data_IF_381240938575
#
_entry.id   IF_381240938575
#
_cell.length_a   1.000
_cell.length_b   1.000
_cell.length_c   1.000
_cell.angle_alpha   90.00
_cell.angle_beta   90.00
_cell.angle_gamma   90.00
#
_symmetry.space_group_name_H-M   'P 1'
#
loop_
_entity.id
_entity.type
_entity.pdbx_description
1 polymer ?
#
# COMPACT_ATOMS: atom_id res chain seq x y z
N UNK A 1 -29.67 -13.44 -16.22
CA UNK A 1 -29.18 -13.35 -14.61
C UNK A 1 -28.57 -11.44 -15.65
N UNK A 2 -29.48 -10.71 -14.48
CA UNK A 2 -28.40 -9.31 -14.42
C UNK A 2 -27.51 -9.93 -13.50
N UNK A 3 -26.00 -9.34 -14.25
CA UNK A 3 -24.85 -8.92 -13.07
C UNK A 3 -24.78 -7.80 -12.25
N UNK A 4 -24.30 -8.02 -11.04
CA UNK A 4 -24.18 -7.31 -9.99
C UNK A 4 -23.27 -5.99 -10.48
N UNK A 5 -23.82 -4.62 -10.64
CA UNK A 5 -23.18 -3.68 -10.68
C UNK A 5 -22.33 -3.39 -9.50
N UNK A 6 -21.00 -3.37 -9.78
CA UNK A 6 -19.96 -3.50 -8.84
C UNK A 6 -19.45 -1.75 -8.14
N UNK A 7 -19.80 -0.99 -9.51
CA UNK A 7 -19.67 0.28 -9.23
C UNK A 7 -20.96 0.68 -8.50
N UNK A 8 -22.38 0.79 -8.62
CA UNK A 8 -23.51 0.74 -7.98
C UNK A 8 -23.75 0.72 -6.13
N UNK A 9 -22.58 -0.52 -6.34
CA UNK A 9 -23.01 -1.74 -5.27
C UNK A 9 -21.51 -0.71 -4.10
N UNK A 10 -20.12 -0.42 -4.36
CA UNK A 10 -18.63 -0.37 -3.64
C UNK A 10 -18.54 1.42 -3.88
N UNK A 11 -19.26 2.13 -4.53
CA UNK A 11 -18.17 3.27 -5.54
C UNK A 11 -19.34 4.63 -5.43
N UNK A 12 -20.53 4.30 -5.34
CA UNK A 12 -21.78 5.36 -5.19
C UNK A 12 -21.77 6.26 -4.41
N UNK A 13 -21.21 6.04 -2.90
CA UNK A 13 -20.85 7.02 -2.33
C UNK A 13 -19.57 7.96 -2.15
N UNK A 14 -18.70 7.62 -3.56
CA UNK A 14 -17.77 8.57 -3.70
C UNK A 14 -18.42 9.78 -5.21
N UNK A 15 -19.28 9.61 -5.44
CA UNK A 15 -20.08 10.54 -6.07
C UNK A 15 -20.65 11.53 -5.64
N UNK A 16 -21.03 11.15 -4.05
CA UNK A 16 -21.37 12.56 -3.30
C UNK A 16 -20.61 13.95 -2.83
N UNK A 17 -21.10 14.97 -3.09
CA UNK A 17 -20.72 16.67 -2.84
C UNK A 17 -19.83 15.86 -1.59
N UNK A 18 -18.42 16.51 -1.34
CA UNK A 18 -17.68 17.00 -0.35
C UNK A 18 -18.24 16.85 0.75
N UNK A 19 -19.18 17.90 1.28
CA UNK A 19 -19.67 17.88 2.13
C UNK A 19 -20.71 17.26 2.88
N UNK A 20 -21.86 16.38 1.67
CA UNK A 20 -22.17 15.21 2.06
C UNK A 20 -21.08 14.44 2.39
N UNK A 21 -19.94 13.99 1.75
CA UNK A 21 -19.45 12.80 2.65
C UNK A 21 -18.72 12.99 4.02
N UNK A 22 -18.56 14.07 4.16
CA UNK A 22 -17.85 14.70 5.39
C UNK A 22 -18.69 14.92 6.43
N UNK A 23 -19.84 15.36 6.49
CA UNK A 23 -21.12 15.75 7.16
C UNK A 23 -21.59 13.64 7.50
N UNK A 24 -21.88 12.68 6.26
CA UNK A 24 -21.92 11.52 6.61
C UNK A 24 -20.27 10.98 7.66
N UNK A 25 -19.47 11.41 7.67
CA UNK A 25 -17.89 11.01 8.33
C UNK A 25 -18.06 11.73 9.57
N UNK A 26 -18.38 12.73 9.82
CA UNK A 26 -18.59 13.73 11.36
C UNK A 26 -19.56 12.80 12.28
N UNK A 27 -20.92 12.75 11.47
CA UNK A 27 -22.01 12.41 12.28
C UNK A 27 -21.68 10.42 12.94
N UNK A 28 -21.10 10.08 11.98
CA UNK A 28 -20.33 8.29 12.61
C UNK A 28 -19.24 8.43 13.50
N UNK A 29 -18.79 9.69 13.76
CA UNK A 29 -17.61 9.76 14.29
C UNK A 29 -18.43 9.65 15.59
N UNK A 30 -19.14 11.14 16.02
CA UNK A 30 -19.79 11.03 16.83
C UNK A 30 -20.52 10.20 17.88
N UNK A 31 -21.26 9.25 16.38
CA UNK A 31 -21.68 8.23 17.13
C UNK A 31 -20.72 6.69 17.95
N UNK A 32 -19.64 6.71 17.35
CA UNK A 32 -18.78 6.11 17.40
C UNK A 32 -17.83 6.20 18.66
N UNK A 33 -17.54 7.92 18.53
CA UNK A 33 -16.96 8.19 20.17
C UNK A 33 -18.08 8.57 21.46
N UNK A 34 -19.35 8.43 21.30
CA UNK A 34 -20.26 7.90 22.35
C UNK A 34 -20.09 6.70 22.86
N UNK A 35 -19.70 5.75 22.00
CA UNK A 35 -19.51 3.96 22.44
C UNK A 35 -17.89 3.73 22.91
N UNK A 36 -17.32 4.35 22.46
CA UNK A 36 -15.77 4.47 22.60
C UNK A 36 -15.46 5.64 24.32
N UNK A 37 -16.10 6.01 24.82
CA UNK A 37 -15.99 6.43 25.67
C UNK A 37 -16.29 5.75 26.66
N UNK A 38 -17.40 4.49 26.50
CA UNK A 38 -17.35 3.75 27.44
C UNK A 38 -16.49 2.13 27.80
N UNK A 39 -15.56 2.28 27.01
CA UNK A 39 -14.21 0.98 27.06
C UNK A 39 -12.91 1.75 27.82
N UNK A 40 -12.10 0.45 28.28
CA UNK A 40 -11.54 1.15 28.97
C UNK A 40 -10.39 0.99 28.58
N UNK A 41 -10.03 1.36 27.34
CA UNK A 41 -8.90 2.35 26.43
C UNK A 41 -9.58 3.47 26.64
N UNK A 42 -10.74 4.21 26.81
CA UNK A 42 -10.80 5.77 26.87
C UNK A 42 -10.71 5.76 28.58
N UNK A 43 -10.73 5.07 29.39
CA UNK A 43 -10.64 5.12 30.86
C UNK A 43 -8.71 5.47 31.15
N UNK A 44 -7.97 4.34 30.11
CA UNK A 44 -6.74 4.58 30.60
C UNK A 44 -5.99 6.16 30.05
N UNK A 45 -7.01 6.21 28.56
CA UNK A 45 -5.96 7.16 27.91
C UNK A 45 -6.77 8.58 28.39
N UNK A 46 -8.13 8.92 29.11
CA UNK A 46 -8.53 10.30 29.70
C UNK A 46 -9.02 9.68 30.83
N UNK A 47 -8.50 9.51 32.18
CA UNK A 47 -9.23 9.60 33.36
C UNK A 47 -10.19 10.00 33.82
N UNK A 48 -10.51 11.58 33.54
CA UNK A 48 -11.43 12.73 33.67
C UNK A 48 -12.67 12.52 32.79
N UNK A 49 -12.68 11.53 31.82
CA UNK A 49 -13.82 11.00 30.20
C UNK A 49 -13.85 12.54 29.61
N UNK A 50 -13.63 12.40 28.54
CA UNK A 50 -13.89 13.47 27.29
C UNK A 50 -15.04 13.88 27.55
N UNK A 51 -15.28 15.37 26.73
CA UNK A 51 -16.38 15.38 26.39
C UNK A 51 -17.18 15.86 25.07
N UNK A 52 -15.78 16.01 24.43
CA UNK A 52 -15.24 16.14 22.87
C UNK A 52 -14.60 14.96 22.31
N UNK A 53 -14.40 14.48 21.34
CA UNK A 53 -13.42 13.61 20.81
C UNK A 53 -12.24 14.42 20.75
N UNK A 54 -11.86 15.92 20.31
CA UNK A 54 -10.88 16.45 20.67
C UNK A 54 -10.03 16.60 22.10
N UNK A 55 -11.31 16.36 23.19
CA UNK A 55 -9.75 16.67 24.47
C UNK A 55 -9.43 15.10 24.36
N UNK A 56 -9.34 13.96 23.52
CA UNK A 56 -8.80 12.91 23.76
C UNK A 56 -7.79 13.29 23.38
N UNK A 57 -6.23 12.92 23.50
CA UNK A 57 -4.75 13.20 23.36
C UNK A 57 -4.76 12.44 22.13
N UNK A 58 -3.42 13.06 21.07
CA UNK A 58 -3.03 12.24 19.95
C UNK A 58 -1.89 10.98 20.69
N UNK A 59 -2.76 9.86 20.15
CA UNK A 59 -1.73 8.67 20.54
C UNK A 59 -1.08 8.05 19.71
N UNK A 60 -0.20 7.38 19.80
CA UNK A 60 1.37 6.45 19.37
C UNK A 60 1.14 5.25 19.58
N UNK A 61 1.69 4.50 18.96
CA UNK A 61 1.36 2.74 19.12
C UNK A 61 1.95 2.71 20.81
N UNK A 62 3.05 3.43 21.63
CA UNK A 62 3.50 3.07 23.07
C UNK A 62 2.03 2.93 23.91
N UNK A 63 1.01 3.81 23.48
CA UNK A 63 -0.18 4.38 24.29
C UNK A 63 -1.00 3.26 24.41
N UNK A 64 -0.66 1.88 23.82
CA UNK A 64 -1.44 0.91 23.69
C UNK A 64 -0.61 -0.20 24.32
N UNK A 65 -0.60 -0.58 25.48
CA UNK A 65 0.81 -1.61 25.82
C UNK A 65 -0.36 -3.10 25.93
N UNK A 66 -1.47 -2.95 26.16
CA UNK A 66 -2.46 -4.17 25.57
C UNK A 66 -1.89 -4.93 24.46
N UNK A 67 -1.40 -3.94 23.04
CA UNK A 67 -1.27 -4.56 22.24
C UNK A 67 0.28 -5.00 22.41
N UNK A 68 1.22 -4.85 22.86
CA UNK A 68 2.33 -5.46 23.23
C UNK A 68 2.04 -6.74 23.89
N UNK A 69 1.46 -6.78 25.11
CA UNK A 69 1.18 -8.24 25.60
C UNK A 69 0.48 -8.80 24.75
N UNK A 70 -0.64 -8.61 24.10
CA UNK A 70 -1.40 -9.61 22.38
C UNK A 70 -0.12 -10.18 22.16
N UNK A 71 0.78 -8.92 21.24
CA UNK A 71 1.75 -9.18 20.86
C UNK A 71 2.07 -10.70 21.40
N UNK A 72 3.40 -10.99 22.40
CA UNK A 72 3.90 -11.58 23.11
C UNK A 72 2.58 -13.25 23.01
N UNK A 73 1.61 -12.41 23.40
CA UNK A 73 0.45 -14.11 23.43
C UNK A 73 0.40 -14.92 22.35
N UNK A 74 0.46 -13.45 21.02
CA UNK A 74 0.27 -14.40 19.93
C UNK A 74 1.23 -15.12 19.43
N UNK A 75 2.40 -14.85 19.68
CA UNK A 75 3.35 -15.32 19.18
C UNK A 75 4.00 -16.52 19.99
N UNK A 76 3.85 -16.76 21.19
CA UNK A 76 3.50 -18.15 21.76
C UNK A 76 2.68 -19.12 21.44
N UNK A 77 1.30 -18.32 21.05
CA UNK A 77 0.58 -19.32 20.25
C UNK A 77 0.92 -19.59 18.94
N UNK A 78 1.54 -19.17 18.35
CA UNK A 78 1.97 -19.49 16.76
C UNK A 78 2.70 -20.61 17.04
N UNK A 79 3.82 -20.68 18.35
CA UNK A 79 4.90 -21.56 18.59
C UNK A 79 4.38 -22.48 19.06
N UNK A 80 3.47 -22.65 20.14
CA UNK A 80 2.84 -24.08 20.29
C UNK A 80 1.71 -24.42 20.19
N UNK A 81 1.24 -23.81 18.88
CA UNK A 81 -0.29 -24.47 17.82
C UNK A 81 0.38 -24.22 16.69
N UNK A 82 1.35 -24.49 15.50
CA UNK A 82 1.64 -24.34 14.30
C UNK A 82 0.15 -24.37 13.30
N UNK A 83 0.14 -23.64 12.30
CA UNK A 83 -0.85 -24.09 11.34
C UNK A 83 -1.11 -25.79 10.86
N UNK A 84 -2.47 -26.34 11.05
CA UNK A 84 -2.53 -27.43 10.47
C UNK A 84 -2.20 -27.96 9.00
N UNK A 85 -2.00 -28.82 8.63
CA UNK A 85 -2.09 -29.07 7.30
C UNK A 85 -3.11 -28.86 6.36
N UNK A 86 -3.48 -28.34 5.27
CA UNK A 86 -4.51 -27.51 4.39
C UNK A 86 -5.26 -26.72 5.47
N UNK A 87 -5.10 -25.86 6.42
CA UNK A 87 -5.58 -24.98 6.92
C UNK A 87 -5.02 -23.86 6.31
N UNK A 88 -5.82 -22.48 5.89
CA UNK A 88 -5.14 -21.37 5.02
C UNK A 88 -4.71 -20.64 6.39
N UNK A 89 -4.08 -19.64 6.00
CA UNK A 89 -3.63 -18.32 7.13
C UNK A 89 -5.05 -17.58 7.69
N UNK A 90 -5.83 -17.54 7.14
CA UNK A 90 -6.86 -17.02 7.19
C UNK A 90 -7.47 -17.86 8.75
N UNK A 91 -7.71 -19.00 8.10
CA UNK A 91 -8.52 -19.88 9.62
C UNK A 91 -7.46 -19.84 10.80
N UNK A 92 -6.12 -20.34 10.45
CA UNK A 92 -5.26 -20.17 11.28
C UNK A 92 -5.45 -18.91 12.12
N UNK A 93 -4.96 -17.67 11.94
CA UNK A 93 -5.25 -16.28 12.04
C UNK A 93 -6.42 -16.39 12.83
N UNK A 94 -7.20 -16.48 12.35
CA UNK A 94 -8.62 -16.37 12.91
C UNK A 94 -9.18 -17.20 14.29
N UNK A 95 -8.71 -18.61 14.31
CA UNK A 95 -8.36 -19.41 15.41
C UNK A 95 -7.63 -18.98 16.73
N UNK A 96 -6.00 -18.81 16.49
CA UNK A 96 -5.56 -18.50 17.01
C UNK A 96 -5.39 -17.09 17.69
N UNK A 97 -5.56 -16.41 16.80
CA UNK A 97 -6.30 -14.80 17.00
C UNK A 97 -7.35 -14.90 17.91
N UNK A 98 -8.53 -15.05 17.96
CA UNK A 98 -9.67 -15.47 18.54
C UNK A 98 -8.95 -16.04 20.46
N UNK A 99 -8.15 -16.88 20.12
CA UNK A 99 -7.58 -17.47 21.54
C UNK A 99 -6.75 -16.30 22.39
N UNK A 100 -5.54 -16.20 21.63
CA UNK A 100 -4.91 -14.59 22.16
C UNK A 100 -5.36 -13.27 22.61
N UNK A 101 -6.53 -12.96 21.40
CA UNK A 101 -7.27 -11.40 21.59
C UNK A 101 -7.96 -11.41 21.77
N UNK A 102 -9.19 -12.23 22.27
CA UNK A 102 -10.73 -12.16 23.12
C UNK A 102 -10.69 -10.82 23.99
N UNK A 103 -9.88 -11.05 24.75
CA UNK A 103 -9.88 -9.94 26.20
C UNK A 103 -9.47 -8.96 25.82
N UNK A 104 -8.95 -8.40 24.39
CA UNK A 104 -8.82 -6.96 23.95
C UNK A 104 -10.54 -6.29 23.70
N UNK A 105 -11.49 -7.14 23.73
CA UNK A 105 -12.89 -6.71 23.31
C UNK A 105 -12.86 -5.42 24.43
N UNK A 106 -12.83 -5.31 26.10
CA UNK A 106 -13.01 -4.37 26.79
C UNK A 106 -12.24 -3.18 26.30
N UNK A 107 -11.42 -2.73 25.63
CA UNK A 107 -10.92 -1.46 24.80
C UNK A 107 -11.08 -1.64 23.59
N UNK A 108 -12.56 -1.91 23.22
CA UNK A 108 -12.70 -1.63 21.86
C UNK A 108 -14.20 -1.75 21.91
N UNK A 109 -14.73 -0.86 20.62
CA UNK A 109 -16.03 -0.19 20.64
C UNK A 109 -16.96 -1.39 20.60
N UNK A 110 -16.28 -2.68 19.86
CA UNK A 110 -17.02 -3.32 19.15
C UNK A 110 -16.38 -4.99 19.93
N UNK A 111 -16.62 -5.78 20.08
CA UNK A 111 -15.72 -7.16 20.13
C UNK A 111 -14.62 -7.29 19.60
N UNK A 112 -13.38 -7.88 19.78
CA UNK A 112 -12.33 -8.55 19.23
C UNK A 112 -12.86 -9.34 17.65
N UNK A 113 -12.34 -9.19 16.06
CA UNK A 113 -13.05 -10.12 15.52
C UNK A 113 -11.49 -10.69 14.30
N UNK A 114 -10.59 -9.52 14.26
CA UNK A 114 -9.71 -10.24 13.73
C UNK A 114 -8.05 -9.74 14.03
N UNK A 115 -6.76 -9.75 14.00
CA UNK A 115 -5.66 -9.26 14.14
C UNK A 115 -5.05 -9.49 12.80
N UNK A 116 -4.01 -8.02 12.54
CA UNK A 116 -3.18 -8.19 11.53
C UNK A 116 -1.84 -7.31 11.86
N UNK A 117 -1.09 -7.78 11.56
CA UNK A 117 0.60 -7.52 11.24
C UNK A 117 1.36 -6.51 10.32
N UNK A 118 1.71 -5.77 11.07
CA UNK A 118 2.76 -4.71 10.36
C UNK A 118 3.98 -5.45 9.81
N UNK A 119 4.57 -5.03 8.33
CA UNK A 119 5.55 -4.95 7.85
C UNK A 119 6.95 -4.79 8.66
N UNK A 120 7.05 -3.70 9.72
CA UNK A 120 7.79 -3.52 10.37
C UNK A 120 9.26 -2.46 9.11
N UNK A 121 8.78 -2.29 8.47
CA UNK A 121 9.67 -1.72 7.32
C UNK A 121 10.40 -0.24 7.84
N UNK A 122 10.13 0.36 8.94
CA UNK A 122 11.02 1.43 9.63
C UNK A 122 11.28 1.00 11.41
N UNK A 123 11.07 -0.01 11.54
CA UNK A 123 10.89 -0.65 12.87
C UNK A 123 10.45 -1.82 12.85
N UNK A 124 10.24 -2.28 14.69
CA UNK A 124 9.44 -3.59 14.85
C UNK A 124 8.11 -3.51 13.81
N UNK A 125 8.00 -4.93 13.58
CA UNK A 125 6.55 -5.04 13.80
C UNK A 125 5.37 -4.97 14.83
N UNK A 126 4.42 -4.30 14.62
CA UNK A 126 3.28 -4.26 15.12
C UNK A 126 2.51 -5.32 15.02
N UNK A 127 1.59 -5.47 16.09
CA UNK A 127 -0.06 -6.30 15.82
C UNK A 127 -1.35 -5.52 15.75
N UNK A 128 -1.76 -5.45 15.47
CA UNK A 128 -3.03 -4.23 15.49
C UNK A 128 -4.41 -5.81 15.63
N UNK A 129 -4.86 -5.05 16.30
CA UNK A 129 -6.75 -5.60 16.59
C UNK A 129 -7.46 -5.06 16.23
N UNK A 130 -8.51 -5.36 15.30
CA UNK A 130 -9.67 -4.88 14.50
C UNK A 130 -11.16 -5.45 15.06
N UNK A 131 -12.13 -4.82 15.19
CA UNK A 131 -13.68 -5.32 15.21
C UNK A 131 -14.11 -6.06 13.90
N UNK A 132 -15.22 -6.36 13.97
CA UNK A 132 -15.83 -6.73 12.72
C UNK A 132 -16.26 -5.19 11.58
N UNK A 133 -16.57 -4.30 12.19
CA UNK A 133 -17.18 -2.94 11.76
C UNK A 133 -15.56 -2.51 10.25
N UNK A 134 -14.94 -2.96 11.29
CA UNK A 134 -13.78 -2.53 10.43
C UNK A 134 -13.25 -3.29 9.30
N UNK A 135 -13.30 -4.46 9.22
CA UNK A 135 -13.01 -5.95 8.32
C UNK A 135 -14.28 -5.27 7.09
N UNK A 136 -15.38 -5.11 7.72
CA UNK A 136 -16.54 -4.30 6.56
C UNK A 136 -16.22 -3.34 5.90
N UNK A 137 -15.74 -2.54 6.62
CA UNK A 137 -15.14 -1.02 6.22
C UNK A 137 -13.74 -1.35 5.38
N UNK A 138 -13.20 -2.09 5.85
CA UNK A 138 -11.57 -2.69 5.10
C UNK A 138 -11.94 -3.48 3.48
N UNK A 139 -12.80 -4.97 3.74
CA UNK A 139 -13.72 -5.49 2.60
C UNK A 139 -14.11 -4.70 1.53
N UNK A 140 -15.33 -3.58 1.96
CA UNK A 140 -15.32 -3.23 1.16
C UNK A 140 -14.80 -1.72 0.08
N UNK A 141 -14.11 -1.24 1.03
CA UNK A 141 -13.45 0.16 0.19
C UNK A 141 -11.94 -1.10 -0.10
N UNK A 142 -11.27 -2.44 -0.14
CA UNK A 142 -10.91 -3.25 -0.79
C UNK A 142 -11.50 -3.24 -2.45
N UNK A 143 -12.37 -3.52 -2.32
CA UNK A 143 -12.96 -3.96 -3.63
C UNK A 143 -13.15 -2.81 -4.40
N UNK A 144 -14.42 -1.40 -3.58
CA UNK A 144 -13.86 -0.15 -4.20
C UNK A 144 -13.02 0.29 -5.07
N UNK A 145 -11.84 -0.12 -4.68
CA UNK A 145 -10.37 0.68 -4.94
C UNK A 145 -10.28 0.09 -6.59
N UNK A 146 -10.41 -1.34 -6.37
CA UNK A 146 -10.35 -2.15 -7.48
C UNK A 146 -11.37 -1.93 -8.64
N UNK A 147 -12.36 -1.44 -8.60
CA UNK A 147 -13.22 -1.24 -9.18
C UNK A 147 -12.98 0.16 -9.89
N UNK A 148 -12.38 0.90 -9.02
CA UNK A 148 -11.76 2.90 -9.19
C UNK A 148 -11.00 2.09 -10.64
N UNK A 149 -9.81 1.10 -10.20
CA UNK A 149 -8.78 1.44 -10.81
C UNK A 149 -9.03 0.97 -12.09
N UNK A 150 -10.14 0.20 -12.72
CA UNK A 150 -10.35 -0.09 -14.02
C UNK A 150 -11.43 0.82 -14.61
N UNK A 151 -11.44 2.11 -13.99
CA UNK A 151 -12.51 2.91 -14.35
C UNK A 151 -11.89 4.08 -15.15
N UNK A 152 -12.48 4.41 -16.37
CA UNK A 152 -12.27 5.73 -16.91
C UNK A 152 -12.77 6.95 -16.70
N UNK A 153 -14.11 6.50 -16.22
CA UNK A 153 -14.56 7.93 -15.92
C UNK A 153 -15.90 7.49 -14.38
N UNK A 154 -16.41 8.73 -13.88
CA UNK A 154 -17.42 7.63 -12.65
C UNK A 154 -18.75 7.75 -13.48
N UNK A 155 -19.12 6.53 -12.48
CA UNK A 155 -20.50 5.61 -12.98
C UNK A 155 -20.28 4.47 -13.64
N UNK A 156 -19.18 4.52 -13.79
CA UNK A 156 -18.98 3.38 -15.00
C UNK A 156 -17.20 2.02 -14.44
N UNK A 157 -17.75 0.87 -14.69
CA UNK A 157 -16.36 0.01 -14.55
C UNK A 157 -15.96 -0.82 -15.62
N UNK A 158 -15.17 -1.63 -15.90
CA UNK A 158 -14.67 -2.59 -16.81
C UNK A 158 -14.26 -3.93 -16.44
N UNK A 159 -14.57 -3.74 -14.82
CA UNK A 159 -13.94 -4.94 -13.86
C UNK A 159 -15.30 -5.75 -14.07
N UNK A 160 -15.44 -6.57 -14.07
CA UNK A 160 -16.65 -8.00 -13.65
C UNK A 160 -16.43 -8.99 -12.85
N UNK A 161 -17.68 -8.85 -12.35
CA UNK A 161 -17.13 -10.68 -11.60
C UNK A 161 -16.92 -11.51 -12.63
N UNK A 162 -15.78 -12.60 -11.09
CA UNK A 162 -15.01 -13.73 -12.07
C UNK A 162 -13.76 -13.18 -12.14
N UNK A 163 -14.01 -12.00 -12.75
CA UNK A 163 -11.99 -11.72 -13.75
C UNK A 163 -11.39 -12.33 -12.45
N UNK A 164 -10.16 -12.08 -13.56
CA UNK A 164 -8.83 -13.14 -12.82
C UNK A 164 -8.24 -11.77 -12.14
N UNK A 165 -7.55 -11.75 -11.04
CA UNK A 165 -6.92 -10.67 -10.14
C UNK A 165 -5.34 -11.33 -9.65
N UNK A 166 -4.20 -10.78 -10.06
CA UNK A 166 -2.80 -10.88 -9.75
C UNK A 166 -2.80 -10.98 -7.80
N UNK A 167 -2.46 -12.07 -7.65
CA UNK A 167 -1.95 -12.36 -6.27
C UNK A 167 -0.58 -12.71 -6.32
N UNK A 168 0.07 -11.48 -5.58
CA UNK A 168 1.61 -11.62 -5.21
C UNK A 168 1.50 -11.11 -3.84
N UNK A 169 0.48 -10.65 -3.45
CA UNK A 169 0.41 -10.43 -1.84
C UNK A 169 1.23 -11.19 -0.67
N UNK A 170 1.84 -10.36 0.20
CA UNK A 170 2.00 -11.12 1.35
C UNK A 170 1.19 -11.77 2.41
N UNK A 171 1.22 -13.05 2.66
CA UNK A 171 0.09 -13.76 3.20
C UNK A 171 -0.58 -13.28 4.31
N UNK A 172 -1.72 -13.34 4.64
CA UNK A 172 -1.94 -13.22 6.22
C UNK A 172 -1.00 -13.70 7.31
N UNK A 173 -0.83 -12.82 8.52
CA UNK A 173 -1.55 -11.72 8.86
C UNK A 173 -0.97 -10.49 8.52
N UNK A 174 -0.19 -9.84 7.14
CA UNK A 174 -0.58 -8.80 6.65
C UNK A 174 -1.45 -8.24 6.20
N UNK A 175 -1.48 -6.92 6.27
CA UNK A 175 -2.73 -6.40 5.50
C UNK A 175 -2.83 -6.49 3.91
N UNK A 176 -1.97 -6.91 3.31
CA UNK A 176 -2.33 -7.32 1.82
C UNK A 176 -2.92 -8.49 1.25
N UNK A 177 -2.32 -9.11 2.32
CA UNK A 177 -3.17 -10.91 2.50
C UNK A 177 -4.85 -10.77 2.95
N UNK A 178 -4.82 -10.08 3.96
CA UNK A 178 -6.34 -9.70 4.03
C UNK A 178 -6.89 -9.12 3.08
N UNK A 179 -5.95 -7.71 2.31
CA UNK A 179 -6.82 -7.45 0.85
C UNK A 179 -7.07 -8.20 -0.29
N UNK A 180 -6.46 -9.60 -0.48
CA UNK A 180 -6.96 -10.51 -1.42
C UNK A 180 -7.74 -11.21 -0.96
N UNK A 181 -7.56 -11.88 0.47
CA UNK A 181 -8.89 -12.00 0.34
C UNK A 181 -10.63 -11.65 0.84
N UNK A 182 -10.46 -10.04 0.79
CA UNK A 182 -11.74 -9.27 0.55
C UNK A 182 -11.39 -8.97 -1.24
N UNK A 183 -10.77 -9.19 -1.62
CA UNK A 183 -11.19 -9.58 -3.40
C UNK A 183 -11.81 -10.70 -3.60
N UNK A 184 -11.03 -11.44 -3.07
CA UNK A 184 -11.82 -12.73 -3.67
C UNK A 184 -13.12 -12.75 -3.83
N UNK A 185 -14.18 -11.60 -2.98
CA UNK A 185 -15.51 -11.91 -3.16
C UNK A 185 -16.39 -11.90 -4.34
N UNK A 186 -15.17 -11.32 -5.13
CA UNK A 186 -15.66 -10.69 -6.72
C UNK A 186 -14.99 -11.40 -7.95
N UNK A 187 -13.80 -11.61 -7.39
CA UNK A 187 -12.03 -11.91 -8.54
C UNK A 187 -11.57 -13.15 -8.11
N UNK A 188 -11.37 -14.05 -9.29
CA UNK A 188 -10.81 -15.29 -9.15
C UNK A 188 -8.76 -14.92 -9.00
N UNK A 189 -8.54 -15.07 -7.84
CA UNK A 189 -7.00 -14.82 -7.33
C UNK A 189 -6.23 -16.04 -7.88
N UNK A 190 -5.09 -15.53 -8.64
CA UNK A 190 -3.83 -16.06 -9.50
C UNK A 190 -2.58 -16.02 -8.85
N UNK A 191 -2.22 -16.45 -8.16
CA UNK A 191 -2.60 -18.19 -7.81
C UNK A 191 -3.78 -17.98 -6.76
N UNK A 192 -4.72 -18.67 -6.35
CA UNK A 192 -5.32 -18.94 -5.34
C UNK A 192 -5.20 -18.88 -4.07
N UNK A 193 -5.54 -18.51 -3.18
CA UNK A 193 -5.38 -17.90 -1.76
C UNK A 193 -4.73 -19.06 -1.22
N UNK A 194 -5.45 -20.39 -1.35
CA UNK A 194 -5.21 -22.01 -1.05
C UNK A 194 -3.87 -22.38 -1.15
N UNK A 195 -3.74 -21.75 -2.47
CA UNK A 195 -2.15 -22.46 -3.22
C UNK A 195 -1.16 -20.94 -2.72
N UNK A 196 -1.25 -19.68 -2.44
CA UNK A 196 -0.18 -18.77 -2.40
C UNK A 196 0.04 -18.91 -0.67
N UNK A 197 -0.88 -19.52 0.55
CA UNK A 197 -0.66 -19.34 1.74
C UNK A 197 0.14 -20.81 2.13
N UNK A 198 0.37 -21.51 1.06
CA UNK A 198 1.27 -22.77 1.53
C UNK A 198 2.74 -22.68 0.44
N UNK A 199 2.76 -21.44 -0.22
CA UNK A 199 3.95 -21.17 -0.41
C UNK A 199 4.59 -20.68 0.36
N UNK A 200 6.23 -21.12 0.43
CA UNK A 200 7.04 -20.90 1.55
C UNK A 200 8.00 -19.40 1.23
N UNK A 201 8.27 -19.21 -0.06
CA UNK A 201 8.84 -18.87 -1.02
C UNK A 201 8.49 -17.66 -2.06
N UNK A 202 8.14 -16.38 -1.89
CA UNK A 202 7.98 -15.47 -2.71
C UNK A 202 8.24 -15.54 -4.29
N UNK A 203 9.35 -16.42 -4.84
CA UNK A 203 10.15 -16.79 -5.82
C UNK A 203 9.33 -17.69 -6.37
N UNK A 204 8.97 -18.36 -5.40
CA UNK A 204 8.17 -19.59 -6.04
C UNK A 204 7.12 -19.16 -6.46
N UNK A 205 5.96 -18.31 -5.42
CA UNK A 205 4.87 -17.56 -6.69
C UNK A 205 4.51 -16.70 -7.39
N UNK A 206 6.17 -16.09 -7.71
CA UNK A 206 6.55 -15.14 -8.60
C UNK A 206 6.41 -16.27 -9.63
N UNK A 207 7.38 -17.25 -9.75
CA UNK A 207 7.40 -18.30 -11.06
C UNK A 207 6.33 -18.88 -11.55
N UNK A 208 5.33 -19.27 -10.62
CA UNK A 208 4.26 -19.95 -10.21
C UNK A 208 3.10 -18.85 -12.00
N UNK A 209 3.31 -17.93 -10.96
CA UNK A 209 2.59 -16.44 -11.55
C UNK A 209 2.65 -16.76 -13.34
N UNK A 210 3.95 -16.62 -13.37
CA UNK A 210 4.75 -16.14 -15.19
C UNK A 210 4.33 -17.61 -15.46
N UNK A 211 4.24 -18.88 -15.09
CA UNK A 211 3.87 -20.48 -15.68
C UNK A 211 2.24 -20.56 -16.04
N UNK A 212 1.37 -19.91 -14.67
CA UNK A 212 -0.08 -19.71 -14.96
C UNK A 212 -0.72 -18.51 -16.59
N UNK A 213 0.44 -17.30 -16.57
CA UNK A 213 0.58 -16.62 -17.25
C UNK A 213 0.85 -17.12 -18.67
N UNK A 214 2.01 -17.66 -18.96
CA UNK A 214 1.82 -18.26 -20.20
C UNK A 214 0.96 -19.45 -20.69
N UNK A 215 0.46 -20.47 -19.66
CA UNK A 215 -0.27 -21.40 -20.29
C UNK A 215 -1.75 -20.59 -20.61
N UNK A 216 -1.50 -19.25 -20.48
CA UNK A 216 -2.87 -18.62 -21.07
C UNK A 216 -3.51 -17.89 -20.30
N UNK A 217 -3.43 -17.84 -18.89
CA UNK A 217 -3.98 -17.22 -18.12
C UNK A 217 -3.91 -16.18 -18.13
N UNK A 218 -4.97 -15.13 -18.34
CA UNK A 218 -5.48 -13.71 -18.54
C UNK A 218 -6.09 -12.80 -17.45
N UNK A 219 -4.88 -12.22 -16.31
CA UNK A 219 -5.06 -11.49 -15.73
C UNK A 219 -5.76 -9.62 -16.16
N UNK A 220 -6.76 -9.56 -15.24
CA UNK A 220 -7.56 -8.91 -15.93
C UNK A 220 -7.11 -7.27 -14.68
N UNK A 221 -6.97 -7.68 -13.50
CA UNK A 221 -6.25 -6.75 -12.50
C UNK A 221 -5.43 -7.42 -11.58
N UNK A 222 -4.36 -6.04 -11.37
CA UNK A 222 -3.37 -6.59 -10.49
C UNK A 222 -3.10 -5.27 -9.29
N UNK A 223 -2.56 -5.33 -8.16
CA UNK A 223 -2.42 -5.32 -7.04
C UNK A 223 -1.15 -5.05 -6.37
N UNK A 224 -0.05 -4.24 -6.20
CA UNK A 224 1.59 -4.37 -5.73
C UNK A 224 2.36 -2.87 -6.01
N UNK A 225 3.49 -3.71 -5.91
CA UNK A 225 4.78 -2.76 -5.83
C UNK A 225 4.83 -2.82 -7.83
N UNK A 226 5.37 -1.48 -8.57
CA UNK A 226 5.28 -1.45 -9.87
C UNK A 226 6.45 -1.83 -10.42
N UNK A 227 7.49 -2.26 -9.76
CA UNK A 227 8.97 -3.33 -10.02
C UNK A 227 8.36 -4.95 -10.26
N UNK A 228 7.43 -5.11 -9.69
CA UNK A 228 7.01 -7.01 -10.15
C UNK A 228 6.23 -6.59 -11.70
N UNK A 229 5.53 -5.58 -11.69
CA UNK A 229 4.63 -5.65 -13.30
C UNK A 229 5.82 -5.73 -13.93
N UNK A 230 6.91 -4.58 -13.69
CA UNK A 230 8.43 -4.41 -14.82
C UNK A 230 8.94 -5.66 -15.11
N UNK A 231 8.78 -6.26 -13.66
CA UNK A 231 9.61 -7.83 -14.07
C UNK A 231 8.90 -9.05 -14.63
N UNK A 232 7.33 -8.82 -14.70
CA UNK A 232 6.63 -9.71 -15.29
C UNK A 232 6.69 -9.28 -16.58
N UNK A 233 6.94 -8.22 -17.38
CA UNK A 233 6.66 -7.36 -18.27
C UNK A 233 7.97 -8.16 -19.08
N UNK A 234 9.41 -7.44 -18.73
CA UNK A 234 10.67 -7.80 -19.31
C UNK A 234 10.61 -9.34 -19.14
N UNK A 235 10.18 -10.22 -18.70
CA UNK A 235 10.30 -11.68 -18.85
C UNK A 235 9.88 -12.36 -19.85
N UNK A 236 8.42 -11.81 -20.42
CA UNK A 236 7.70 -11.76 -21.96
C UNK A 236 7.91 -11.27 -23.18
N UNK A 237 8.19 -9.93 -22.67
CA UNK A 237 8.70 -8.89 -23.82
C UNK A 237 9.87 -9.00 -24.28
N UNK A 238 10.70 -8.80 -23.34
CA UNK A 238 12.28 -8.40 -23.11
C UNK A 238 13.47 -9.61 -22.64
N UNK A 239 13.30 -10.89 -22.52
CA UNK A 239 13.73 -12.18 -21.68
C UNK A 239 15.43 -12.19 -21.84
N UNK A 240 15.76 -12.03 -23.16
CA UNK A 240 17.49 -11.39 -23.09
C UNK A 240 17.28 -10.79 -22.04
N UNK A 241 17.07 -9.30 -22.09
CA UNK A 241 17.81 -8.16 -20.93
C UNK A 241 17.01 -8.48 -19.55
N UNK A 242 16.08 -9.05 -19.15
CA UNK A 242 15.50 -9.89 -17.96
C UNK A 242 16.96 -10.87 -17.51
N UNK A 243 17.45 -11.74 -18.06
CA UNK A 243 17.80 -12.42 -17.67
C UNK A 243 19.43 -12.17 -17.65
N UNK A 244 20.11 -10.75 -18.67
CA UNK A 244 21.23 -9.94 -18.60
C UNK A 244 20.95 -9.53 -16.71
N UNK A 245 20.10 -9.09 -16.07
CA UNK A 245 20.23 -8.11 -14.99
C UNK A 245 20.57 -9.34 -14.34
N UNK A 246 19.98 -10.38 -14.32
CA UNK A 246 20.71 -11.41 -13.17
C UNK A 246 21.84 -12.17 -13.70
N UNK A 247 21.97 -12.25 -14.50
CA UNK A 247 23.93 -11.99 -15.13
C UNK A 247 25.06 -11.45 -14.35
N UNK A 248 24.39 -10.41 -14.67
CA UNK A 248 25.51 -9.19 -14.18
C UNK A 248 25.63 -9.28 -12.44
N UNK A 249 24.59 -8.87 -12.11
CA UNK A 249 24.05 -9.43 -10.23
C UNK A 249 25.02 -10.79 -9.70
N UNK A 250 25.32 -11.78 -10.34
CA UNK A 250 25.08 -13.08 -9.99
C UNK A 250 26.95 -13.47 -10.28
N UNK A 251 27.44 -13.88 -8.94
CA UNK A 251 29.20 -14.58 -8.98
C UNK A 251 29.60 -15.66 -10.02
N UNK A 252 30.55 -15.68 -10.07
CA UNK A 252 31.20 -16.94 -11.09
C UNK A 252 30.71 -18.13 -10.89
N UNK A 253 30.21 -19.03 -11.54
CA UNK A 253 29.62 -20.35 -10.74
C UNK A 253 28.72 -21.35 -12.39
N UNK A 254 28.53 -22.38 -12.18
CA UNK A 254 27.26 -23.15 -13.15
C UNK A 254 26.00 -22.44 -13.60
N UNK A 255 25.69 -21.75 -12.08
CA UNK A 255 24.67 -20.98 -12.67
C UNK A 255 25.24 -19.98 -13.56
N UNK A 256 26.05 -18.96 -13.55
CA UNK A 256 25.91 -17.75 -14.29
C UNK A 256 26.20 -18.58 -15.96
N UNK A 257 26.96 -19.61 -15.90
CA UNK A 257 27.12 -20.41 -17.13
C UNK A 257 25.53 -21.10 -17.99
N UNK A 258 24.70 -21.36 -17.06
CA UNK A 258 23.44 -21.71 -17.46
C UNK A 258 22.92 -20.78 -18.03
N UNK A 259 23.12 -19.38 -17.35
CA UNK A 259 22.03 -18.21 -17.41
C UNK A 259 22.65 -17.68 -18.78
N UNK A 260 23.99 -18.08 -18.85
CA UNK A 260 24.49 -17.55 -20.23
C UNK A 260 24.32 -18.45 -21.73
N UNK A 261 23.67 -19.82 -21.81
CA UNK A 261 23.30 -20.05 -22.42
C UNK A 261 21.81 -19.83 -22.75
N UNK A 262 21.29 -19.61 -21.66
CA UNK A 262 19.35 -19.32 -21.62
C UNK A 262 20.08 -17.88 -22.66
N UNK A 263 20.39 -16.83 -21.83
CA UNK A 263 20.89 -15.76 -22.87
C UNK A 263 20.96 -15.59 -24.32
N UNK A 264 22.00 -16.96 -24.71
CA UNK A 264 22.34 -17.51 -25.97
C UNK A 264 21.23 -18.02 -26.56
N UNK A 265 19.99 -18.33 -25.59
CA UNK A 265 18.97 -19.08 -26.15
C UNK A 265 17.94 -18.14 -26.93
N UNK A 266 18.00 -17.05 -26.36
CA UNK A 266 17.25 -15.50 -26.08
C UNK A 266 17.15 -15.13 -27.27
N UNK A 267 18.90 -15.07 -27.54
CA UNK A 267 19.29 -14.15 -28.55
C UNK A 267 18.49 -14.78 -29.91
N UNK A 268 18.98 -16.38 -30.03
CA UNK A 268 18.55 -16.76 -31.10
C UNK A 268 17.02 -16.86 -31.37
N UNK A 269 16.57 -17.46 -30.46
CA UNK A 269 14.78 -17.22 -30.93
C UNK A 269 14.22 -15.95 -30.87
N UNK A 270 15.12 -15.41 -31.11
CA UNK A 270 14.39 -13.66 -31.63
C UNK A 270 12.90 -13.81 -32.69
N UNK A 271 11.93 -13.49 -31.42
CA UNK A 271 10.53 -13.54 -31.72
C UNK A 271 9.80 -12.27 -32.23
N UNK A 272 9.32 -11.58 -32.92
CA UNK A 272 8.35 -10.06 -33.10
C UNK A 272 8.43 -10.02 -31.28
N UNK A 273 8.23 -8.70 -31.25
CA UNK A 273 8.21 -8.37 -29.79
C UNK A 273 6.53 -8.11 -29.78
N UNK A 274 6.09 -9.35 -28.80
CA UNK A 274 4.56 -9.59 -28.36
C UNK A 274 4.12 -8.47 -28.05
N UNK A 275 3.19 -7.73 -27.60
CA UNK A 275 2.98 -7.06 -26.32
C UNK A 275 2.33 -7.30 -24.87
N UNK A 276 2.64 -6.64 -23.82
CA UNK A 276 2.42 -7.52 -22.74
C UNK A 276 1.13 -7.35 -22.50
N UNK A 277 0.06 -7.14 -23.18
CA UNK A 277 -1.23 -6.86 -22.70
C UNK A 277 -1.69 -8.37 -23.55
N UNK A 278 -1.09 -8.51 -25.05
CA UNK A 278 -1.36 -9.86 -25.14
C UNK A 278 -1.55 -11.23 -23.75
N UNK A 279 -0.32 -10.93 -23.32
CA UNK A 279 0.21 -12.03 -22.34
C UNK A 279 -0.94 -11.10 -20.33
N UNK A 280 -0.78 -10.21 -20.37
CA UNK A 280 -1.62 -9.79 -19.32
C UNK A 280 -2.55 -8.69 -19.85
N UNK A 281 -4.00 -8.86 -20.52
CA UNK A 281 -4.68 -7.59 -20.12
C UNK A 281 -5.22 -6.88 -19.53
N UNK A 282 -4.57 -6.16 -18.88
CA UNK A 282 -4.65 -5.71 -17.47
C UNK A 282 -6.12 -4.13 -17.75
N UNK A 283 -6.90 -4.29 -16.99
CA UNK A 283 -8.22 -3.18 -17.27
C UNK A 283 -7.90 -2.18 -16.02
N UNK A 284 -6.99 -2.63 -15.10
CA UNK A 284 -6.83 -2.12 -13.97
C UNK A 284 -5.44 -2.37 -12.67
N UNK A 285 -5.01 -1.22 -12.28
CA UNK A 285 -3.68 -1.65 -11.62
C UNK A 285 -3.57 -0.86 -10.49
N UNK A 286 -3.36 -1.43 -9.13
CA UNK A 286 -3.46 -0.76 -8.30
C UNK A 286 -2.08 -0.38 -7.38
N UNK A 287 -1.23 0.61 -7.66
CA UNK A 287 0.17 0.54 -6.96
C UNK A 287 0.29 1.67 -5.64
N UNK A 288 1.19 1.25 -4.96
CA UNK A 288 1.26 1.96 -3.54
C UNK A 288 2.41 2.10 -2.87
N UNK A 289 2.94 2.74 -2.45
CA UNK A 289 4.14 3.69 -2.17
C UNK A 289 4.79 4.70 -2.62
N UNK A 290 6.14 5.34 -2.03
CA UNK A 290 6.19 6.48 -3.06
C UNK A 290 6.91 6.17 -4.22
N UNK A 291 7.77 5.06 -4.47
CA UNK A 291 7.86 4.46 -5.70
C UNK A 291 6.90 4.36 -6.66
N UNK A 292 5.96 4.45 -6.45
CA UNK A 292 4.60 4.07 -7.83
C UNK A 292 5.11 5.22 -8.47
N UNK A 293 5.18 6.76 -8.21
CA UNK A 293 5.68 7.46 -9.22
C UNK A 293 6.66 7.30 -10.45
N UNK A 294 7.62 6.63 -10.11
CA UNK A 294 8.55 5.80 -10.87
C UNK A 294 8.25 4.95 -12.55
N UNK A 295 7.03 4.30 -11.86
CA UNK A 295 6.31 3.10 -12.64
C UNK A 295 5.22 3.84 -13.53
N UNK A 296 5.08 4.79 -13.01
CA UNK A 296 3.53 5.36 -14.12
C UNK A 296 3.52 5.44 -15.89
N UNK A 297 4.98 5.58 -16.37
CA UNK A 297 5.30 6.12 -17.33
C UNK A 297 5.06 5.01 -18.09
N UNK A 298 5.73 4.08 -17.22
CA UNK A 298 5.94 2.22 -17.89
C UNK A 298 4.47 1.43 -18.01
N UNK A 299 3.41 2.15 -17.26
CA UNK A 299 2.41 1.50 -17.33
C UNK A 299 1.69 2.20 -18.41
N UNK A 300 1.71 3.45 -18.50
CA UNK A 300 1.20 4.12 -19.96
C UNK A 300 1.82 3.35 -21.35
N UNK A 301 3.31 3.08 -21.40
CA UNK A 301 3.81 2.66 -22.16
C UNK A 301 3.26 1.25 -22.69
N UNK A 302 3.65 0.76 -21.79
CA UNK A 302 3.55 -1.03 -21.87
C UNK A 302 2.39 -1.96 -21.89
N UNK A 303 1.39 -1.32 -20.64
CA UNK A 303 0.07 -1.51 -20.32
C UNK A 303 -1.24 -0.83 -21.06
N UNK A 304 -0.70 0.56 -21.67
CA UNK A 304 -2.23 1.60 -22.31
C UNK A 304 -2.73 1.98 -21.11
N UNK A 305 -2.22 1.73 -19.83
CA UNK A 305 -3.30 2.20 -18.73
C UNK A 305 -2.13 3.17 -17.60
N UNK A 306 -3.28 3.98 -17.24
CA UNK A 306 -2.80 4.51 -15.96
C UNK A 306 -3.15 3.90 -14.84
N UNK A 307 -2.23 3.84 -13.69
CA UNK A 307 -2.40 2.92 -12.72
C UNK A 307 -2.73 4.10 -11.26
N UNK A 308 -3.57 3.17 -10.69
CA UNK A 308 -4.58 3.66 -9.38
C UNK A 308 -3.75 3.88 -7.99
N UNK A 309 -3.03 5.31 -7.69
CA UNK A 309 -2.54 5.37 -6.31
C UNK A 309 -3.38 4.88 -5.11
N UNK A 310 -2.86 4.11 -4.51
CA UNK A 310 -3.67 3.73 -3.06
C UNK A 310 -2.51 4.37 -2.26
N UNK A 311 -3.29 4.57 -0.60
CA UNK A 311 -2.32 4.73 0.19
C UNK A 311 -3.66 4.15 1.26
N UNK A 312 -2.48 3.38 2.35
CA UNK A 312 -3.34 2.35 3.03
C UNK A 312 -2.61 1.43 4.07
N UNK A 313 -2.84 1.32 5.44
CA UNK A 313 -1.87 1.22 6.71
C UNK A 313 -2.52 -0.09 7.01
N UNK A 314 -2.01 -0.83 8.11
CA UNK A 314 -2.59 -2.16 9.00
C UNK A 314 -3.46 -1.31 10.05
N UNK A 315 -2.84 -0.47 10.13
CA UNK A 315 -3.89 0.53 11.64
C UNK A 315 -5.19 0.78 11.22
N UNK A 316 -5.46 1.61 9.53
CA UNK A 316 -6.74 1.87 9.48
C UNK A 316 -6.87 1.45 7.86
N UNK A 317 -6.21 0.61 7.55
CA UNK A 317 -6.89 -0.39 5.93
C UNK A 317 -6.54 0.64 4.97
N UNK A 318 -7.59 0.56 3.83
CA UNK A 318 -7.50 1.37 2.99
C UNK A 318 -7.93 2.65 3.25
N UNK A 319 -7.10 3.86 3.14
CA UNK A 319 -6.96 5.20 3.24
C UNK A 319 -7.29 6.57 2.40
N UNK A 320 -6.84 6.44 1.75
CA UNK A 320 -6.93 6.97 0.36
C UNK A 320 -6.72 6.86 -0.59
N UNK A 321 -7.01 6.75 -1.78
CA UNK A 321 -7.25 6.31 -3.49
C UNK A 321 -7.48 7.68 -4.31
N UNK A 322 -6.93 7.53 -5.85
CA UNK A 322 -6.99 8.16 -6.77
C UNK A 322 -8.64 8.07 -7.15
N UNK A 323 -8.52 9.19 -7.76
CA UNK A 323 -10.44 8.71 -8.48
C UNK A 323 -10.40 8.11 -10.16
N UNK A 324 -11.16 8.07 -10.74
CA UNK A 324 -10.83 7.64 -12.02
C UNK A 324 -10.52 8.91 -13.23
N UNK A 325 -10.46 10.53 -12.95
CA UNK A 325 -9.92 11.20 -13.49
C UNK A 325 -8.84 11.78 -12.97
N UNK A 326 -8.53 11.40 -12.14
CA UNK A 326 -7.20 11.72 -11.43
C UNK A 326 -6.20 10.58 -10.65
N UNK A 327 -5.84 9.24 -11.27
CA UNK A 327 -5.55 7.90 -10.49
C UNK A 327 -4.31 8.19 -9.74
N UNK A 328 -3.08 8.87 -9.91
CA UNK A 328 -2.18 8.89 -9.61
C UNK A 328 -1.92 9.90 -8.32
N UNK A 329 -2.86 11.05 -7.80
CA UNK A 329 -3.17 11.75 -6.50
C UNK A 329 -3.78 10.78 -5.48
N UNK A 330 -4.01 11.47 -4.28
CA UNK A 330 -4.55 10.65 -3.45
C UNK A 330 -5.66 11.60 -2.58
N UNK A 331 -6.92 10.83 -2.54
CA UNK A 331 -7.95 11.47 -2.30
C UNK A 331 -8.87 10.50 -1.15
N UNK A 332 -9.40 11.35 0.16
CA UNK A 332 -9.68 10.33 1.30
C UNK A 332 -10.97 9.77 1.23
N UNK A 333 -11.00 8.22 1.80
CA UNK A 333 -12.42 7.44 1.89
C UNK A 333 -12.86 7.74 3.12
N UNK A 334 -13.89 8.57 3.45
CA UNK A 334 -14.21 8.98 4.22
C UNK A 334 -15.26 7.91 4.77
N UNK A 335 -15.36 6.93 4.23
CA UNK A 335 -16.61 5.70 5.23
C UNK A 335 -15.78 4.87 5.64
N UNK A 336 -14.31 5.04 5.65
CA UNK A 336 -13.60 3.67 6.63
C UNK A 336 -13.00 4.37 8.23
N UNK A 337 -12.71 5.50 8.08
CA UNK A 337 -12.71 6.07 9.67
C UNK A 337 -12.36 7.76 9.53
N UNK A 338 -12.06 8.36 10.74
CA UNK A 338 -12.17 9.89 10.46
C UNK A 338 -10.51 9.98 10.22
N UNK A 339 -10.10 11.15 9.68
CA UNK A 339 -9.22 11.78 9.74
C UNK A 339 -8.83 13.09 9.94
N UNK A 340 -7.44 13.54 10.80
CA UNK A 340 -6.97 14.82 11.00
C UNK A 340 -5.61 15.00 10.85
N UNK A 341 -5.44 16.05 10.26
CA UNK A 341 -4.17 16.56 9.87
C UNK A 341 -3.69 17.49 11.39
N UNK A 342 -2.02 17.21 11.52
CA UNK A 342 -1.52 17.59 12.54
C UNK A 342 -0.51 18.40 11.54
N UNK A 343 -0.42 19.70 11.77
CA UNK A 343 0.75 20.70 11.54
C UNK A 343 2.25 20.60 12.06
N UNK A 344 3.47 20.88 11.53
CA UNK A 344 4.30 21.23 12.33
C UNK A 344 4.97 21.46 13.71
N UNK A 345 3.73 22.96 13.96
CA UNK A 345 3.44 23.05 14.90
C UNK A 345 3.10 22.51 16.29
N UNK A 346 2.11 21.50 15.73
CA UNK A 346 1.27 20.24 16.03
C UNK A 346 -0.03 21.28 16.53
N UNK A 347 -0.49 22.06 15.22
CA UNK A 347 -1.87 22.41 15.63
C UNK A 347 -3.06 21.13 14.94
N UNK A 348 -4.14 20.76 15.27
CA UNK A 348 -4.58 19.49 14.83
C UNK A 348 -5.78 20.21 13.76
N UNK A 349 -5.99 20.58 12.42
CA UNK A 349 -6.72 20.38 11.53
C UNK A 349 -7.55 19.45 11.05
N UNK A 350 -9.00 19.81 10.68
CA UNK A 350 -10.05 18.98 10.41
C UNK A 350 -9.34 19.15 8.51
N UNK A 351 -10.54 18.23 7.98
CA UNK A 351 -10.05 18.38 5.98
C UNK A 351 -10.88 19.28 5.09
N UNK A 352 -11.73 20.15 5.65
CA UNK A 352 -12.44 21.42 5.60
C UNK A 352 -10.94 22.49 6.09
N UNK A 353 -10.35 22.46 6.68
CA UNK A 353 -9.59 23.54 7.13
C UNK A 353 -8.00 23.42 7.06
N UNK A 354 -7.94 22.76 5.89
CA UNK A 354 -6.53 22.68 5.54
C UNK A 354 -6.13 23.73 3.83
N UNK A 355 -4.97 23.57 3.32
CA UNK A 355 -4.50 24.78 2.48
C UNK A 355 -3.49 24.15 1.61
N UNK A 356 -3.56 24.60 0.29
CA UNK A 356 -2.77 24.09 -0.91
C UNK A 356 -1.05 24.47 -0.67
N UNK A 357 -0.75 23.21 -0.57
CA UNK A 357 0.96 23.39 -0.66
C UNK A 357 1.44 23.05 0.86
N UNK A 358 0.60 23.35 2.30
CA UNK A 358 1.16 22.99 3.09
C UNK A 358 0.79 21.37 3.54
N UNK A 359 1.76 20.63 4.55
CA UNK A 359 2.24 19.71 4.88
C UNK A 359 1.43 19.47 5.86
N UNK A 360 1.15 18.11 6.02
CA UNK A 360 0.56 17.64 7.31
C UNK A 360 0.81 16.06 7.94
N UNK A 361 1.08 15.75 8.75
CA UNK A 361 1.10 14.33 9.65
C UNK A 361 -0.04 13.72 9.53
N UNK A 362 -0.91 12.58 9.33
CA UNK A 362 -1.77 12.33 9.38
C UNK A 362 -2.33 11.33 10.52
N UNK A 363 -3.04 11.87 11.10
CA UNK A 363 -3.55 11.57 12.29
C UNK A 363 -5.51 10.62 12.38
N UNK A 364 -5.62 9.73 12.57
CA UNK A 364 -6.73 8.44 12.14
C UNK A 364 -7.35 8.06 13.17
N UNK A 365 -8.37 8.14 13.40
CA UNK A 365 -9.66 7.18 13.86
C UNK A 365 -10.43 6.63 13.10
N UNK A 366 -9.83 4.97 12.84
CA UNK A 366 -10.11 3.73 12.05
C UNK A 366 -11.66 3.35 13.09
N UNK A 367 -12.45 3.15 12.33
CA UNK A 367 -13.79 2.65 12.89
C UNK A 367 -13.68 1.24 13.14
N UNK A 368 -13.85 0.65 14.41
CA UNK A 368 -13.92 -0.77 14.88
C UNK A 368 -12.72 -1.25 14.72
N UNK A 369 -11.51 -0.05 14.95
CA UNK A 369 -10.06 -0.34 15.12
C UNK A 369 -9.91 -0.84 16.81
N UNK A 370 -8.96 -0.96 17.35
CA UNK A 370 -8.63 -0.36 18.60
C UNK A 370 -7.86 0.93 18.74
N UNK A 371 -6.89 1.41 17.62
CA UNK A 371 -6.82 3.32 17.76
C UNK A 371 -8.03 4.28 17.44
N UNK A 372 -7.75 5.25 18.67
CA UNK A 372 -8.37 6.43 18.47
C UNK A 372 -7.70 7.86 18.89
N UNK A 373 -7.52 8.64 17.34
CA UNK A 373 -6.56 9.48 17.68
C UNK A 373 -5.07 9.52 17.24
N UNK A 374 -5.19 8.20 16.31
CA UNK A 374 -4.04 7.57 16.18
C UNK A 374 -2.87 8.03 15.34
N UNK A 375 -1.71 8.87 15.59
CA UNK A 375 -0.61 8.98 14.55
C UNK A 375 -0.21 8.31 13.89
N UNK A 376 -0.03 8.28 12.57
CA UNK A 376 0.38 7.47 11.48
C UNK A 376 2.08 7.52 11.36
N UNK A 377 2.50 8.68 11.83
CA UNK A 377 3.83 8.84 11.62
C UNK A 377 4.25 9.40 10.00
N UNK A 378 2.97 9.43 9.21
CA UNK A 378 3.14 9.54 7.97
C UNK A 378 2.58 11.03 7.88
N UNK A 379 3.15 11.28 6.51
CA UNK A 379 3.07 13.06 6.16
C UNK A 379 2.39 13.39 5.20
N UNK A 380 1.62 13.94 4.57
CA UNK A 380 1.23 14.47 3.07
C UNK A 380 1.10 16.09 2.71
N UNK A 381 1.13 16.72 1.53
CA UNK A 381 1.31 17.24 1.04
C UNK A 381 -0.16 17.58 0.51
N UNK A 382 -0.82 18.64 0.88
CA UNK A 382 -1.86 19.22 -0.36
C UNK A 382 -1.47 20.04 -2.01
N UNK A 383 -1.63 19.23 -2.50
CA UNK A 383 -1.71 19.37 -3.77
C UNK A 383 -2.15 20.43 -4.39
N UNK A 384 -3.91 19.78 -4.23
CA UNK A 384 -4.99 20.54 -4.87
C UNK A 384 -6.18 20.47 -3.85
N UNK A 385 -7.45 20.65 -4.78
CA UNK A 385 -8.86 20.81 -4.21
C UNK A 385 -9.45 20.14 -5.56
N UNK A 386 -10.68 19.60 -5.29
CA UNK A 386 -11.67 19.59 -6.06
C UNK A 386 -12.83 20.41 -6.19
N UNK A 387 -13.14 20.48 -7.16
CA UNK A 387 -14.17 21.18 -7.27
C UNK A 387 -15.56 21.66 -6.24
N UNK A 388 -15.68 20.45 -5.20
CA UNK A 388 -16.72 20.24 -4.62
C UNK A 388 -15.56 20.72 -3.10
N UNK A 389 -14.25 21.41 -3.08
CA UNK A 389 -13.30 21.52 -2.13
C UNK A 389 -12.64 20.68 -1.27
N UNK A 390 -12.89 18.96 -1.85
CA UNK A 390 -12.38 18.09 -1.05
C UNK A 390 -10.55 18.11 -1.40
N UNK A 391 -9.58 18.36 -1.16
CA UNK A 391 -8.35 18.16 -0.65
C UNK A 391 -8.08 16.75 -1.84
N UNK A 392 -6.72 17.36 -2.45
CA UNK A 392 -5.67 16.69 -3.06
C UNK A 392 -4.47 16.03 -2.70
N UNK A 393 -4.15 15.30 -2.10
CA UNK A 393 -2.72 14.59 -1.69
C UNK A 393 -2.23 14.03 -2.25
N UNK A 394 -0.69 14.79 -2.36
CA UNK A 394 0.69 13.61 -2.06
C UNK A 394 1.13 13.32 -1.26
N UNK A 395 1.92 11.73 -1.29
CA UNK A 395 2.43 11.21 -0.28
C UNK A 395 3.65 11.48 0.10
N UNK A 396 4.42 12.50 1.27
CA UNK A 396 5.42 13.17 1.59
C UNK A 396 6.71 11.57 1.91
N UNK A 397 6.07 11.00 2.74
CA UNK A 397 6.69 9.80 3.08
C UNK A 397 6.34 9.60 4.66
N UNK A 398 7.28 8.77 5.28
CA UNK A 398 7.29 8.52 6.72
C UNK A 398 8.22 9.68 7.56
N UNK A 399 7.89 9.97 8.29
CA UNK A 399 8.68 10.96 9.55
C UNK A 399 9.91 10.42 9.73
N UNK A 400 9.88 9.38 10.26
CA UNK A 400 11.18 8.84 10.67
C UNK A 400 12.28 8.46 9.12
N UNK A 401 11.62 8.46 8.15
CA UNK A 401 12.68 8.56 6.56
C UNK A 401 13.01 9.59 6.13
N UNK A 402 12.72 10.44 6.97
CA UNK A 402 13.26 11.72 6.05
C UNK A 402 14.79 12.05 6.29
N UNK A 403 15.44 12.63 5.72
CA UNK A 403 17.00 12.54 5.95
C UNK A 403 17.21 14.33 5.91
N UNK A 404 17.63 14.63 7.07
CA UNK A 404 17.94 16.10 7.15
C UNK A 404 19.41 16.41 6.58
N UNK A 405 19.74 16.98 5.87
CA UNK A 405 21.03 17.52 5.39
C UNK A 405 21.04 19.19 5.29
N UNK A 406 21.66 19.58 6.18
CA UNK A 406 21.52 21.00 6.75
C UNK A 406 20.20 21.71 6.78
N UNK A 407 19.91 22.79 6.06
CA UNK A 407 18.73 23.11 5.67
C UNK A 407 17.36 22.43 5.10
N UNK A 408 18.42 21.45 4.75
CA UNK A 408 17.28 20.64 3.63
C UNK A 408 16.72 19.44 4.24
N UNK A 409 15.27 19.03 4.20
CA UNK A 409 14.87 18.00 4.42
C UNK A 409 14.27 17.33 3.20
N UNK A 410 15.00 16.40 3.00
CA UNK A 410 15.07 15.51 2.09
C UNK A 410 13.79 13.59 2.39
N UNK A 411 12.38 14.21 1.84
CA UNK A 411 12.11 13.40 2.13
C UNK A 411 12.09 12.17 1.16
N UNK A 412 11.56 10.98 1.56
CA UNK A 412 11.04 10.01 -0.24
C UNK A 412 10.71 10.20 -0.95
N UNK A 413 9.58 10.73 -1.14
CA UNK A 413 8.80 11.49 -2.10
C UNK A 413 9.88 13.11 -3.18
N UNK A 414 10.56 13.81 -2.25
CA UNK A 414 11.63 14.18 -2.39
C UNK A 414 12.94 13.60 -3.79
N UNK A 415 12.83 12.50 -3.25
CA UNK A 415 14.32 11.56 -3.84
C UNK A 415 13.94 10.91 -4.98
N UNK A 416 12.22 10.18 -4.97
CA UNK A 416 11.77 9.70 -6.08
C UNK A 416 11.49 10.69 -7.10
N UNK A 417 10.92 12.09 -6.87
CA UNK A 417 10.86 13.05 -7.84
C UNK A 417 11.76 13.38 -8.33
N UNK A 418 13.23 13.50 -7.44
CA UNK A 418 14.56 13.77 -8.55
C UNK A 418 15.27 12.52 -9.23
N UNK A 419 14.84 11.40 -8.66
CA UNK A 419 15.05 10.35 -9.68
C UNK A 419 14.01 10.47 -11.05
N UNK A 420 12.91 10.72 -11.00
CA UNK A 420 12.62 10.54 -11.92
C UNK A 420 12.59 11.73 -12.85
N UNK A 421 12.94 13.01 -12.64
CA UNK A 421 13.74 14.25 -13.19
C UNK A 421 14.67 13.91 -13.97
N UNK A 422 15.87 13.26 -13.12
CA UNK A 422 17.46 12.98 -13.39
C UNK A 422 16.61 11.79 -15.03
N UNK A 423 16.06 11.26 -15.11
CA UNK A 423 15.23 10.28 -16.21
C UNK A 423 15.33 9.08 -15.66
N UNK A 424 15.78 8.91 -14.77
CA UNK A 424 15.83 7.20 -13.65
C UNK A 424 14.52 6.45 -13.35
N UNK A 425 13.74 6.34 -14.50
CA UNK A 425 12.36 6.27 -14.11
C UNK A 425 12.69 4.95 -14.18
N UNK A 426 11.61 3.95 -13.67
CA UNK A 426 11.39 2.28 -14.06
C UNK A 426 12.46 1.68 -12.83
N UNK A 427 13.10 2.22 -11.88
CA UNK A 427 14.03 1.73 -11.01
C UNK A 427 13.66 1.96 -9.95
N UNK A 428 13.43 1.06 -8.79
CA UNK A 428 13.48 1.13 -7.67
C UNK A 428 15.04 0.59 -6.98
N UNK A 429 16.14 0.00 -7.95
CA UNK A 429 17.35 -0.61 -7.26
C UNK A 429 18.25 0.57 -6.87
N UNK A 430 18.05 1.56 -5.83
CA UNK A 430 18.21 2.30 -5.01
C UNK A 430 18.07 2.38 -3.69
N UNK A 431 19.24 2.84 -3.15
CA UNK A 431 19.29 3.34 -1.23
C UNK A 431 20.32 4.44 -1.48
N UNK A 432 19.49 5.60 -0.41
CA UNK A 432 19.76 6.76 0.11
C UNK A 432 20.56 6.69 1.88
N UNK A 433 21.89 7.03 2.24
CA UNK A 433 21.63 7.42 3.14
C UNK A 433 22.66 8.73 3.37
N UNK A 434 22.48 9.04 4.76
CA UNK A 434 23.04 10.74 4.75
C UNK A 434 24.46 10.27 5.88
N UNK A 435 25.62 10.39 5.29
CA UNK A 435 26.94 10.08 5.83
C UNK A 435 28.03 11.90 6.22
N UNK A 436 28.66 11.40 7.10
CA UNK A 436 28.92 12.70 8.46
C UNK A 436 30.32 13.15 7.30
N UNK A 437 30.89 11.79 7.14
CA UNK A 437 32.27 12.01 6.67
C UNK A 437 32.71 11.84 5.39
N UNK A 438 33.82 12.37 4.42
CA UNK A 438 34.46 12.86 5.14
C UNK A 438 33.93 14.79 5.42
N UNK A 439 32.70 14.89 4.48
CA UNK A 439 31.77 15.61 4.70
C UNK A 439 30.24 15.66 4.32
N UNK A 440 29.61 16.32 5.65
CA UNK A 440 28.01 15.67 5.66
C UNK A 440 27.73 15.60 3.71
N UNK A 441 27.26 14.58 3.37
CA UNK A 441 26.61 14.29 2.19
C UNK A 441 25.53 12.93 1.98
N UNK A 442 24.80 13.30 0.97
CA UNK A 442 24.24 12.11 0.42
C UNK A 442 24.74 11.23 -0.18
N UNK A 443 24.98 9.89 0.23
CA UNK A 443 25.53 8.87 -0.54
C UNK A 443 24.36 8.11 -1.13
N UNK A 444 24.16 7.87 -2.47
CA UNK A 444 23.54 7.18 -3.32
C UNK A 444 24.32 5.57 -4.05
N UNK A 445 23.34 4.70 -3.15
CA UNK A 445 24.09 3.36 -3.63
C UNK A 445 22.95 3.16 -4.77
N UNK A 446 23.05 2.54 -6.18
CA UNK A 446 22.16 2.28 -7.06
C UNK A 446 22.70 1.31 -7.96
N UNK A 447 22.00 0.36 -8.40
CA UNK A 447 22.69 -0.57 -9.55
C UNK A 447 22.82 0.53 -11.31
N UNK A 448 23.88 0.68 -11.67
CA UNK A 448 24.31 0.96 -12.71
C UNK A 448 23.54 0.54 -13.74
N UNK A 449 22.29 1.16 -14.54
CA UNK A 449 21.27 1.25 -15.47
C UNK A 449 21.69 1.83 -16.41
N UNK A 450 22.60 2.74 -16.40
CA UNK A 450 22.64 4.04 -17.75
C UNK A 450 24.28 4.10 -18.06
N UNK A 451 24.13 4.60 -19.32
CA UNK A 451 25.27 4.65 -20.41
C UNK A 451 26.16 5.86 -19.66
N UNK A 452 25.86 6.54 -19.33
CA UNK A 452 26.81 7.41 -18.39
C UNK A 452 27.87 7.08 -17.35
N UNK A 453 28.60 7.78 -17.11
CA UNK A 453 29.45 8.14 -16.22
C UNK A 453 29.27 8.13 -14.70
N UNK A 454 29.79 7.77 -13.45
CA UNK A 454 29.25 7.62 -12.58
C UNK A 454 29.02 9.40 -11.98
N UNK A 455 30.06 9.99 -12.25
CA UNK A 455 30.11 11.75 -11.88
C UNK A 455 29.38 12.35 -13.08
N UNK A 456 28.58 11.72 -14.33
CA UNK A 456 27.80 12.37 -14.61
C UNK A 456 26.36 12.27 -13.88
N UNK A 457 26.15 10.54 -13.54
CA UNK A 457 25.28 10.69 -12.65
C UNK A 457 25.40 11.53 -11.60
N UNK A 458 26.25 11.63 -11.06
CA UNK A 458 25.74 12.48 -10.03
C UNK A 458 25.52 13.70 -10.04
N UNK A 459 26.01 14.32 -11.06
CA UNK A 459 25.67 15.90 -11.58
C UNK A 459 23.86 15.93 -11.87
N UNK A 460 24.05 15.28 -12.58
CA UNK A 460 21.98 14.71 -12.96
C UNK A 460 21.35 14.41 -11.67
N UNK A 461 21.95 13.58 -10.85
CA UNK A 461 20.85 13.60 -9.36
C UNK A 461 21.01 14.85 -8.65
N UNK A 462 22.01 15.36 -8.38
CA UNK A 462 22.22 16.76 -7.85
C UNK A 462 21.68 17.60 -8.14
N UNK A 463 21.35 17.74 -9.64
CA UNK A 463 20.76 19.35 -10.10
C UNK A 463 19.24 18.57 -9.96
N UNK A 464 18.45 17.54 -10.31
CA UNK A 464 17.18 17.00 -10.32
C UNK A 464 16.60 16.73 -8.57
N UNK A 465 17.91 17.07 -7.49
CA UNK A 465 17.00 17.03 -6.27
C UNK A 465 16.74 18.74 -5.57
N UNK A 466 17.97 19.30 -6.35
CA UNK A 466 17.62 21.06 -6.18
C UNK A 466 16.35 21.70 -7.16
N UNK A 467 15.82 21.01 -8.01
CA UNK A 467 14.64 20.93 -8.53
C UNK A 467 13.23 20.57 -7.88
N UNK A 468 13.27 19.00 -7.29
CA UNK A 468 12.42 18.41 -7.17
C UNK A 468 12.03 18.97 -5.34
N UNK A 469 13.04 19.66 -4.84
CA UNK A 469 12.50 20.30 -3.60
C UNK A 469 11.77 21.64 -3.77
#
# INVERSE_FOLDING_TARGET
MNGIDLWEKYCKFYEKDFSEQMEYNRKRLERYFQKWRKTALAKILCPEKPNRYQDVPITTYSDYPMLSEFGQRISDMVRANPKKRGETFRDYYMRIGQKAGSWLSQYMVEPFYLCMKTTGTTGESKWVAHGRTFWENFASASIATAVVACSDGWGETKLKEGDKALNMNAPIPYVSGWGALASQAHLKLVPPIEVADNLKDMKEKFFLILKAIRRGEKIAVGGGIGSLFYMICKYFVEPEEFYAEYYRSMNLGIKKVLLYLKMLQCRLSRRERTSIVNFMPLKGVLIAGVEAQLYIDFFREEFNLEPLHIYGSTEAGPLMRGDPDRKTDLIPDLRTSYIEFKTEDGEVKNLDELKKGEVYDIVVTPFGSIFFRYDMEDSVRVVDFRDDGMPIFAFEGRRKAIIRLYEYDVTPNVITRALSLAGLKSSDKWAVIKLLKPREHLHFLMEKVWPYSEREAERIIFNALIEAE
#
